data_IF_507748631404
#
_entry.id   IF_507748631404
#
_cell.length_a   1.000
_cell.length_b   1.000
_cell.length_c   1.000
_cell.angle_alpha   90.00
_cell.angle_beta   90.00
_cell.angle_gamma   90.00
#
_symmetry.space_group_name_H-M   'P 1'
#
loop_
_entity.id
_entity.type
_entity.pdbx_description
1 polymer ?
#
# COMPACT_ATOMS: atom_id res chain seq x y z
N UNK A 1 -11.74 20.24 10.11
CA UNK A 1 -11.46 20.42 9.05
C UNK A 1 -11.51 20.32 7.58
N UNK A 2 -11.71 21.22 6.99
CA UNK A 2 -12.68 20.69 5.35
C UNK A 2 -11.53 19.56 4.77
N UNK A 3 -11.92 18.35 4.54
CA UNK A 3 -11.46 16.77 3.41
C UNK A 3 -10.14 17.48 2.44
N UNK A 4 -10.72 18.38 1.95
CA UNK A 4 -9.70 19.08 0.43
C UNK A 4 -8.66 19.70 1.30
N UNK A 5 -8.38 20.72 2.41
CA UNK A 5 -7.12 21.18 2.66
C UNK A 5 -7.04 20.36 3.67
N UNK A 6 -7.23 19.37 4.00
CA UNK A 6 -6.23 18.07 4.87
C UNK A 6 -5.53 17.27 3.68
N UNK A 7 -5.99 16.79 2.96
CA UNK A 7 -5.56 16.43 1.11
C UNK A 7 -4.52 17.22 0.82
N UNK A 8 -4.60 18.31 0.46
CA UNK A 8 -3.46 19.43 0.26
C UNK A 8 -2.33 19.50 1.37
N UNK A 9 -2.67 19.52 2.61
CA UNK A 9 -1.39 19.79 3.25
C UNK A 9 -0.53 18.09 3.51
N UNK A 10 -1.70 16.72 3.02
CA UNK A 10 -0.55 16.09 3.21
C UNK A 10 0.00 15.25 2.29
N UNK A 11 -0.35 16.05 0.50
CA UNK A 11 0.38 16.13 -0.53
C UNK A 11 1.61 16.84 -0.21
N UNK A 12 1.54 18.54 0.16
CA UNK A 12 3.20 19.00 1.07
C UNK A 12 4.09 18.24 1.31
N UNK A 13 3.09 17.95 2.72
CA UNK A 13 4.13 16.78 3.48
C UNK A 13 5.02 15.71 2.39
N UNK A 14 4.25 14.85 2.19
CA UNK A 14 5.22 14.09 1.10
C UNK A 14 5.54 14.86 -0.27
N UNK A 15 5.47 15.50 -0.49
CA UNK A 15 6.33 16.65 -1.44
C UNK A 15 7.71 16.29 -0.71
N UNK A 16 7.37 17.69 0.16
CA UNK A 16 8.99 18.41 1.03
C UNK A 16 9.78 17.00 1.65
N UNK A 17 9.40 15.52 1.49
CA UNK A 17 9.74 14.50 1.46
C UNK A 17 10.03 13.88 -0.13
N UNK A 18 10.46 14.51 -0.61
CA UNK A 18 10.74 14.24 -2.08
C UNK A 18 10.02 13.25 -3.29
N UNK A 19 8.67 12.78 -2.75
CA UNK A 19 8.24 12.18 -3.35
C UNK A 19 7.34 12.73 -4.68
N UNK A 20 7.00 12.09 -5.93
CA UNK A 20 6.84 12.81 -7.00
C UNK A 20 5.44 13.54 -6.80
N UNK A 21 4.20 13.74 -7.75
CA UNK A 21 3.04 14.19 -7.19
C UNK A 21 1.94 13.60 -7.23
N UNK A 22 2.36 12.33 -8.26
CA UNK A 22 1.53 10.68 -8.29
C UNK A 22 1.83 10.31 -7.11
N UNK A 23 2.79 9.90 -6.55
CA UNK A 23 2.87 9.28 -5.56
C UNK A 23 2.17 9.83 -3.94
N UNK A 24 2.92 11.49 -4.37
CA UNK A 24 2.54 12.19 -3.38
C UNK A 24 0.75 11.92 -2.78
N UNK A 25 -0.11 11.92 -3.77
CA UNK A 25 -1.48 12.43 -4.21
C UNK A 25 -1.78 11.39 -3.53
N UNK A 26 -1.25 9.71 -4.28
CA UNK A 26 -1.75 8.33 -3.59
C UNK A 26 -1.83 8.33 -2.43
N UNK A 27 -1.07 8.68 -1.58
CA UNK A 27 -0.18 8.07 0.03
C UNK A 27 -1.62 9.15 0.06
N UNK A 28 -1.90 10.68 -0.12
CA UNK A 28 -2.83 11.38 0.71
C UNK A 28 -3.82 10.93 0.92
N UNK A 29 -4.58 10.47 -0.63
CA UNK A 29 -5.44 9.77 -0.73
C UNK A 29 -5.63 8.33 0.33
N UNK A 30 -4.84 7.47 0.34
CA UNK A 30 -4.55 6.40 1.14
C UNK A 30 -5.21 7.08 2.63
N UNK A 31 -4.56 7.79 3.20
CA UNK A 31 -4.27 8.32 4.33
C UNK A 31 -5.73 9.11 5.05
N UNK A 32 -6.58 9.73 3.65
CA UNK A 32 -7.68 10.64 4.12
C UNK A 32 -8.51 9.37 4.23
N UNK A 33 -8.52 8.15 3.10
CA UNK A 33 -10.10 7.28 3.36
C UNK A 33 -9.29 6.46 4.65
N UNK A 34 -8.73 6.30 5.49
CA UNK A 34 -8.28 5.86 6.15
C UNK A 34 -8.98 6.33 7.67
N UNK A 35 -9.05 8.20 7.36
CA UNK A 35 -9.93 8.80 8.23
C UNK A 35 -11.49 8.95 8.38
N UNK A 36 -11.56 8.71 6.96
CA UNK A 36 -13.05 8.59 6.82
C UNK A 36 -13.90 7.15 7.21
N UNK A 37 -12.92 6.12 6.97
CA UNK A 37 -13.28 4.88 7.16
C UNK A 37 -13.32 4.30 9.09
N UNK A 38 -12.62 5.87 9.76
CA UNK A 38 -12.67 5.38 11.22
C UNK A 38 -11.45 4.32 11.42
N UNK A 39 -10.68 3.96 10.99
CA UNK A 39 -9.68 3.08 11.18
C UNK A 39 -8.25 3.82 11.65
N UNK A 40 -7.80 4.22 12.88
CA UNK A 40 -7.62 5.08 13.84
C UNK A 40 -6.02 4.67 13.49
N UNK A 41 -5.86 3.22 13.27
CA UNK A 41 -4.24 2.73 13.40
C UNK A 41 -3.70 2.90 11.77
N UNK A 42 -3.96 3.58 11.01
CA UNK A 42 -4.45 2.79 9.16
C UNK A 42 -4.11 4.25 8.66
N UNK A 43 -4.72 5.47 9.38
CA UNK A 43 -4.75 6.75 8.89
C UNK A 43 -3.61 8.01 9.19
N UNK A 44 -3.82 9.07 9.44
CA UNK A 44 -3.20 10.37 10.08
C UNK A 44 -1.87 9.88 11.24
N UNK A 45 -2.20 8.70 12.12
CA UNK A 45 -1.51 8.30 13.16
C UNK A 45 -0.18 7.88 12.58
N UNK A 46 -0.43 7.52 11.06
CA UNK A 46 1.57 6.85 10.57
C UNK A 46 1.43 7.90 9.85
N UNK A 47 1.19 8.38 9.66
CA UNK A 47 1.97 9.92 9.28
C UNK A 47 3.28 10.01 9.08
N UNK A 48 3.57 10.01 10.48
CA UNK A 48 4.95 10.18 11.22
C UNK A 48 5.74 9.46 10.42
N UNK A 49 5.42 8.09 11.22
CA UNK A 49 5.90 6.80 10.81
C UNK A 49 6.35 6.51 9.31
N UNK A 50 5.76 7.31 8.59
CA UNK A 50 5.97 7.17 7.00
C UNK A 50 7.10 8.30 6.60
N UNK A 51 7.15 9.61 7.24
CA UNK A 51 7.76 10.40 7.12
C UNK A 51 9.43 10.19 7.86
N UNK A 52 9.40 9.65 8.66
CA UNK A 52 10.71 8.78 9.64
C UNK A 52 11.63 8.04 8.98
N UNK A 53 10.78 7.21 8.33
CA UNK A 53 11.09 6.01 7.78
C UNK A 53 11.79 6.44 6.00
N UNK A 54 11.09 7.22 5.22
CA UNK A 54 12.12 7.98 4.15
C UNK A 54 12.77 8.69 5.02
N UNK A 55 12.98 9.31 5.59
CA UNK A 55 14.48 9.81 6.56
C UNK A 55 15.38 9.34 6.82
N UNK A 56 14.82 8.07 7.02
CA UNK A 56 15.81 6.56 7.49
C UNK A 56 16.38 5.95 6.22
N UNK A 57 15.82 6.38 5.29
CA UNK A 57 16.40 5.76 3.74
C UNK A 57 15.43 4.65 4.06
N UNK A 58 15.07 4.10 4.60
CA UNK A 58 14.16 3.00 4.76
C UNK A 58 12.95 2.44 3.43
N UNK A 59 12.17 3.88 3.51
CA UNK A 59 11.38 4.03 2.05
C UNK A 59 12.41 4.72 0.95
N UNK A 60 12.27 4.48 -0.15
CA UNK A 60 12.73 5.31 -1.58
C UNK A 60 11.79 6.06 -2.25
N UNK A 61 12.19 7.33 -1.84
CA UNK A 61 11.00 8.55 -2.05
C UNK A 61 10.50 8.62 -3.81
N UNK A 62 11.52 7.74 -4.61
CA UNK A 62 11.77 8.28 -5.56
C UNK A 62 11.89 6.54 -6.37
N UNK A 63 11.18 5.29 -6.17
CA UNK A 63 11.38 4.35 -6.48
C UNK A 63 11.43 4.40 -7.89
N UNK A 64 11.98 3.86 -8.53
CA UNK A 64 12.10 2.96 -10.00
C UNK A 64 11.53 1.32 -9.97
N UNK A 65 10.19 1.68 -10.18
CA UNK A 65 9.21 0.94 -9.87
C UNK A 65 9.19 -0.35 -11.22
N UNK A 66 9.25 -1.49 -11.45
CA UNK A 66 9.36 -2.41 -13.01
C UNK A 66 8.45 -2.96 -12.29
N UNK A 67 7.77 -4.01 -13.55
CA UNK A 67 6.27 -4.19 -13.56
C UNK A 67 7.28 -5.66 -14.62
N UNK A 68 7.16 -7.21 -14.33
CA UNK A 68 7.45 -7.90 -15.10
C UNK A 68 6.30 -8.94 -15.03
N UNK A 69 6.17 -8.94 -16.56
CA UNK A 69 5.00 -10.05 -16.87
C UNK A 69 5.49 -11.43 -16.76
N UNK A 70 4.66 -12.38 -16.24
CA UNK A 70 5.12 -13.76 -15.81
C UNK A 70 4.60 -14.97 -16.90
N UNK A 71 2.73 -14.26 -17.42
CA UNK A 71 1.99 -14.42 -18.02
C UNK A 71 0.63 -13.75 -18.58
N UNK A 72 0.26 -14.17 -19.34
CA UNK A 72 -0.88 -13.46 -19.59
C UNK A 72 -2.07 -12.90 -18.12
N UNK A 73 -1.81 -13.65 -17.14
CA UNK A 73 -2.73 -13.48 -15.70
C UNK A 73 -1.60 -12.93 -14.93
N UNK A 74 -0.60 -13.55 -14.50
CA UNK A 74 0.09 -13.36 -13.66
C UNK A 74 1.34 -12.14 -14.29
N UNK A 75 1.99 -11.10 -12.99
CA UNK A 75 2.78 -10.26 -13.27
C UNK A 75 3.50 -10.45 -11.83
N UNK A 76 4.90 -9.65 -11.62
CA UNK A 76 5.67 -9.44 -10.84
C UNK A 76 5.95 -8.04 -10.72
N UNK A 77 6.15 -7.56 -9.50
CA UNK A 77 6.94 -6.33 -9.03
C UNK A 77 7.84 -5.75 -8.25
N UNK A 78 8.32 -5.11 -8.46
CA UNK A 78 9.90 -4.91 -7.85
C UNK A 78 9.23 -3.12 -7.34
N UNK A 79 8.21 -3.19 -6.00
CA UNK A 79 8.45 -1.95 -5.66
C UNK A 79 9.88 -0.53 -5.25
N UNK A 80 10.76 -1.29 -5.29
CA UNK A 80 11.95 -0.66 -5.61
C UNK A 80 12.00 0.10 -4.29
N UNK A 81 11.72 -0.57 -3.04
CA UNK A 81 11.32 -0.12 -1.23
C UNK A 81 10.40 1.45 -1.36
N UNK A 82 9.42 1.38 -2.12
CA UNK A 82 8.29 2.50 -2.30
C UNK A 82 7.22 2.38 -0.78
N UNK A 83 7.27 3.64 -0.80
CA UNK A 83 5.95 3.61 0.64
C UNK A 83 4.96 2.27 -0.48
N UNK A 84 4.55 1.67 0.72
CA UNK A 84 3.41 0.15 -0.01
C UNK A 84 2.04 0.60 -0.18
N UNK A 85 2.05 1.96 -0.43
CA UNK A 85 0.16 2.33 -0.87
C UNK A 85 0.75 2.57 -2.17
N UNK A 86 1.51 3.00 -2.75
CA UNK A 86 2.14 3.23 -3.94
C UNK A 86 2.51 1.81 -4.89
N UNK A 87 3.08 1.15 -4.16
CA UNK A 87 3.41 -0.39 -4.80
C UNK A 87 2.09 -1.16 -4.63
N UNK A 88 1.01 -0.85 -3.88
CA UNK A 88 0.37 -1.97 -4.10
C UNK A 88 -1.22 -1.22 -4.50
N UNK A 89 -0.99 0.00 -4.59
CA UNK A 89 -2.22 0.76 -6.35
C UNK A 89 -1.73 0.11 -7.29
N UNK A 90 -0.50 0.49 -7.52
CA UNK A 90 -0.28 -0.44 -9.19
C UNK A 90 -0.15 -1.45 -9.14
N UNK A 91 -0.31 -2.32 -8.05
CA UNK A 91 -0.57 -3.99 -8.20
C UNK A 91 -1.92 -4.20 -8.56
N UNK A 92 -2.56 -3.68 -7.45
CA UNK A 92 -4.10 -3.61 -7.84
C UNK A 92 -4.59 -3.31 -9.47
N UNK A 93 -3.96 -2.49 -9.87
CA UNK A 93 -4.07 -1.84 -11.37
C UNK A 93 -3.87 -3.12 -12.06
N UNK A 94 -2.93 -3.55 -12.08
CA UNK A 94 -2.33 -4.39 -13.21
C UNK A 94 -2.76 -5.81 -12.85
N UNK A 95 -3.41 -6.12 -11.40
CA UNK A 95 -4.15 -7.35 -11.41
C UNK A 95 -5.56 -7.09 -12.16
N UNK A 96 -6.19 -6.39 -11.85
CA UNK A 96 -7.18 -5.65 -12.46
C UNK A 96 -7.44 -6.03 -14.15
N UNK A 97 -6.36 -5.25 -13.98
CA UNK A 97 -6.02 -5.28 -15.85
C UNK A 97 -5.74 -7.03 -16.98
N UNK A 98 -5.13 -7.53 -15.63
CA UNK A 98 -4.65 -8.70 -16.23
C UNK A 98 -6.31 -9.62 -16.16
N UNK A 99 -6.94 -9.66 -14.74
CA UNK A 99 -8.38 -9.88 -14.79
C UNK A 99 -9.45 -9.77 -16.12
N UNK A 100 -9.61 -8.85 -16.41
CA UNK A 100 -10.31 -8.11 -17.36
C UNK A 100 -10.08 -8.93 -19.10
N UNK A 101 -8.68 -9.61 -19.03
CA UNK A 101 -8.45 -9.95 -19.90
C UNK A 101 -7.92 -11.29 -20.11
N UNK A 102 -8.09 -12.17 -19.08
CA UNK A 102 -8.34 -13.28 -18.71
C UNK A 102 -9.04 -14.50 -18.04
N UNK A 103 -9.78 -13.54 -17.35
CA UNK A 103 -10.36 -13.82 -16.60
C UNK A 103 -10.05 -13.95 -14.62
N UNK A 104 -8.63 -14.13 -14.76
CA UNK A 104 -7.77 -13.98 -13.44
C UNK A 104 -6.61 -13.15 -13.74
N UNK A 105 -6.22 -12.14 -12.46
CA UNK A 105 -4.98 -11.56 -12.18
C UNK A 105 -4.46 -11.50 -11.20
N UNK A 106 -3.01 -12.02 -11.07
CA UNK A 106 -2.27 -12.45 -10.07
C UNK A 106 -0.95 -11.51 -9.99
N UNK A 107 -0.75 -10.87 -8.92
CA UNK A 107 0.68 -9.84 -8.65
C UNK A 107 1.25 -10.34 -7.25
N UNK A 108 2.28 -10.57 -7.63
CA UNK A 108 3.29 -10.57 -6.25
C UNK A 108 4.26 -9.29 -6.55
N UNK A 109 3.80 -8.58 -5.41
CA UNK A 109 5.15 -7.41 -4.82
C UNK A 109 5.96 -7.61 -4.31
N UNK A 110 7.22 -7.23 -4.56
CA UNK A 110 8.54 -7.34 -3.48
C UNK A 110 8.83 -6.46 -3.04
N UNK A 111 10.00 -5.84 -2.17
CA UNK A 111 10.68 -4.58 -2.01
C UNK A 111 9.46 -3.45 -1.65
N UNK A 112 8.27 -3.58 -0.84
CA UNK A 112 7.26 -3.19 -0.81
C UNK A 112 7.15 -2.93 1.11
N UNK A 113 6.72 -1.25 1.52
CA UNK A 113 6.14 -0.83 2.98
C UNK A 113 5.04 -1.41 3.16
N UNK A 114 4.80 -0.91 4.48
CA UNK A 114 3.45 -1.07 4.84
C UNK A 114 2.52 -0.48 3.90
N UNK A 115 1.22 -1.37 3.37
CA UNK A 115 0.28 -0.32 2.14
C UNK A 115 -1.15 -0.14 2.78
N UNK A 116 -1.20 -0.31 4.22
CA UNK A 116 -2.55 0.42 4.73
C UNK A 116 -3.37 -0.87 5.16
N UNK A 117 -4.87 -0.57 5.11
CA UNK A 117 -5.86 -1.76 4.44
C UNK A 117 -5.97 -2.29 3.34
N UNK A 118 -6.13 -3.15 3.29
CA UNK A 118 -6.50 -4.35 2.13
C UNK A 118 -7.70 -4.26 1.79
N UNK A 119 -8.58 -3.22 2.26
CA UNK A 119 -9.94 -2.80 1.37
C UNK A 119 -10.08 -1.59 0.78
N UNK A 120 -8.81 -0.89 0.48
CA UNK A 120 -8.61 -0.30 -0.07
C UNK A 120 -8.57 -0.45 -1.76
N UNK A 121 -7.57 -1.72 -1.59
CA UNK A 121 -7.28 -2.24 -3.13
C UNK A 121 -8.53 -3.17 -3.41
N UNK A 122 -9.21 -3.76 -2.13
CA UNK A 122 -10.90 -4.46 -2.35
C UNK A 122 -11.75 -3.54 -2.93
N UNK A 123 -11.70 -2.64 -2.73
CA UNK A 123 -13.09 -1.72 -3.55
C UNK A 123 -12.21 -1.16 -4.91
N UNK A 124 -11.32 -0.86 -5.61
CA UNK A 124 -10.81 -1.32 -6.64
C UNK A 124 -11.07 -1.90 -7.35
N UNK A 125 -11.07 -3.42 -6.79
CA UNK A 125 -11.96 -4.69 -7.82
C UNK A 125 -12.98 -4.92 -7.83
N UNK A 126 -13.35 -4.80 -6.54
CA UNK A 126 -15.47 -4.63 -6.48
C UNK A 126 -16.08 -3.52 -7.65
N UNK A 127 -15.23 -2.42 -7.67
CA UNK A 127 -15.66 -1.20 -9.00
C UNK A 127 -15.47 -1.75 -10.00
N UNK A 128 -14.60 -2.64 -10.30
CA UNK A 128 -14.45 -3.09 -11.41
C UNK A 128 -14.93 -4.79 -11.63
N UNK A 129 -16.01 -5.09 -11.02
CA UNK A 129 -16.95 -6.40 -10.42
C UNK A 129 -16.14 -7.63 -11.03
N UNK A 130 -14.72 -7.20 -10.14
CA UNK A 130 -14.04 -8.76 -9.56
C UNK A 130 -13.98 -8.82 -7.99
N UNK A 131 -13.67 -9.76 -7.82
CA UNK A 131 -13.71 -10.73 -6.49
C UNK A 131 -12.01 -10.57 -6.63
N UNK A 132 -11.89 -9.95 -4.79
CA UNK A 132 -9.97 -10.35 -4.44
C UNK A 132 -9.75 -11.27 -3.81
N UNK A 133 -8.70 -11.28 -3.41
CA UNK A 133 -7.71 -11.61 -1.82
C UNK A 133 -6.60 -10.57 -2.27
N UNK A 134 -6.41 -10.25 -0.85
CA UNK A 134 -5.25 -9.61 -0.32
C UNK A 134 -4.45 -9.90 0.64
N UNK A 135 -3.28 -10.77 0.34
CA UNK A 135 -2.56 -11.26 1.27
C UNK A 135 -1.25 -10.11 1.53
N UNK A 136 -0.83 -9.82 2.60
CA UNK A 136 0.33 -9.67 2.81
C UNK A 136 1.33 -10.02 3.89
N UNK A 137 2.55 -10.42 4.47
CA UNK A 137 3.16 -10.71 5.83
C UNK A 137 3.36 -9.22 6.86
N UNK A 138 3.10 -9.43 7.51
CA UNK A 138 3.96 -8.70 8.85
C UNK A 138 4.89 -9.01 9.63
N UNK A 139 5.62 -8.02 9.84
CA UNK A 139 6.74 -8.47 11.25
C UNK A 139 6.10 -9.39 12.17
N UNK A 140 6.80 -9.68 12.80
CA UNK A 140 6.50 -10.16 14.20
C UNK A 140 6.30 -9.47 15.22
N UNK A 141 4.80 -9.85 15.68
CA UNK A 141 3.86 -8.58 16.49
C UNK A 141 3.36 -9.75 17.32
N UNK A 142 2.65 -10.82 16.93
CA UNK A 142 1.61 -11.59 18.03
C UNK A 142 2.80 -12.65 18.67
N UNK A 143 2.94 -13.09 19.86
CA UNK A 143 3.01 -13.67 20.98
C UNK A 143 2.53 -15.75 20.77
N UNK A 144 2.92 -16.60 20.69
CA UNK A 144 1.87 -17.70 20.47
C UNK A 144 1.80 -17.68 22.36
N UNK A 145 0.88 -18.14 22.59
CA UNK A 145 0.32 -19.00 23.80
C UNK A 145 1.43 -19.23 25.12
N UNK A 146 1.44 -18.82 26.10
CA UNK A 146 2.69 -18.72 26.56
C UNK A 146 3.91 -18.47 26.85
N UNK A 147 4.66 -17.50 25.56
CA UNK A 147 5.26 -17.31 24.63
C UNK A 147 5.89 -15.52 25.19
N UNK A 148 6.60 -15.69 25.88
CA UNK A 148 7.73 -14.08 25.86
C UNK A 148 7.74 -12.57 24.85
N UNK A 149 7.89 -13.99 23.35
CA UNK A 149 8.41 -13.13 22.73
C UNK A 149 7.30 -13.35 21.28
N UNK A 150 7.56 -12.23 20.18
CA UNK A 150 6.66 -12.16 19.48
C UNK A 150 7.24 -12.89 18.64
N UNK A 151 6.22 -14.23 17.92
CA UNK A 151 7.06 -14.76 16.75
C UNK A 151 6.57 -14.97 15.59
N UNK A 152 4.85 -14.30 15.60
CA UNK A 152 3.94 -14.37 14.34
C UNK A 152 3.65 -13.25 14.05
N UNK A 153 3.50 -13.15 12.66
CA UNK A 153 2.68 -11.62 12.01
C UNK A 153 1.48 -12.08 12.17
N UNK A 154 0.94 -10.90 11.98
CA UNK A 154 -0.36 -10.83 11.98
C UNK A 154 -1.28 -11.19 10.38
N UNK A 155 -0.19 -11.00 9.29
CA UNK A 155 -0.56 -11.83 8.08
C UNK A 155 -1.75 -11.88 7.71
N UNK A 156 -2.15 -10.42 7.29
CA UNK A 156 -3.76 -10.72 7.13
C UNK A 156 -4.24 -10.82 5.93
N UNK A 157 -5.19 -11.82 5.50
CA UNK A 157 -6.14 -11.90 4.15
C UNK A 157 -7.19 -10.59 3.54
#
# INVERSE_FOLDING_TARGET
>A
MKKSLLKSKLKQIFLKHKLSKNHAEICSNYLIKAEILEAKGHGLARLKMYCDRIKAKVINPKPKIKIKKISSSISYINADNSIGFVGADIGIKQAIKNAKKTGIGLVAIKKSGHYGLSSFYAEQAVNNKLMVFCFTNAPAALAPHGAKKSLFGTNPI
#
